data_IF_305335355347
#
_entry.id   IF_305335355347
#
_cell.length_a   1.000
_cell.length_b   1.000
_cell.length_c   1.000
_cell.angle_alpha   90.00
_cell.angle_beta   90.00
_cell.angle_gamma   90.00
#
_symmetry.space_group_name_H-M   'P 1'
#
loop_
_entity.id
_entity.type
_entity.pdbx_description
1 polymer ?
#
# COMPACT_ATOMS: atom_id res chain seq x y z
N UNK A 1 -47.43 23.01 9.96
CA UNK A 1 -45.96 22.90 8.96
C UNK A 1 -45.10 21.64 8.88
N UNK A 2 -45.85 21.32 7.22
CA UNK A 2 -45.02 20.10 7.03
C UNK A 2 -43.64 20.48 5.90
N UNK A 3 -42.61 20.50 7.10
CA UNK A 3 -41.23 20.58 6.47
C UNK A 3 -41.05 19.54 5.47
N UNK A 4 -41.50 20.34 4.22
CA UNK A 4 -40.55 19.44 3.18
C UNK A 4 -38.89 18.92 3.10
N UNK A 5 -38.92 17.43 3.74
CA UNK A 5 -37.92 16.79 3.69
C UNK A 5 -37.79 16.35 2.30
N UNK A 6 -36.96 17.50 1.51
CA UNK A 6 -36.13 17.41 0.36
C UNK A 6 -35.53 15.87 0.20
N UNK A 7 -35.61 15.07 -0.32
CA UNK A 7 -35.09 13.65 -0.85
C UNK A 7 -34.42 14.27 -1.74
N UNK A 8 -33.50 14.79 -2.01
CA UNK A 8 -32.58 15.21 -2.89
C UNK A 8 -31.82 13.39 -3.98
N UNK A 9 -32.60 13.46 -5.01
CA UNK A 9 -32.43 12.55 -5.93
C UNK A 9 -31.26 11.94 -6.00
N UNK A 10 -30.29 11.37 -5.98
CA UNK A 10 -29.13 10.65 -6.88
C UNK A 10 -28.77 11.42 -7.59
N UNK A 11 -27.63 11.97 -8.18
CA UNK A 11 -27.35 12.81 -9.03
C UNK A 11 -27.19 11.98 -10.70
N UNK A 12 -27.80 12.62 -11.76
CA UNK A 12 -27.77 11.62 -12.46
C UNK A 12 -26.46 12.03 -13.16
N UNK A 13 -25.33 12.10 -12.66
CA UNK A 13 -23.93 12.20 -12.91
C UNK A 13 -23.58 10.92 -13.41
N UNK A 14 -22.76 10.70 -14.12
CA UNK A 14 -22.14 9.43 -14.48
C UNK A 14 -21.03 9.42 -13.25
N UNK A 15 -20.92 7.97 -13.04
CA UNK A 15 -20.07 8.11 -11.69
C UNK A 15 -18.31 8.90 -11.83
N UNK A 16 -17.37 9.23 -10.83
CA UNK A 16 -16.19 9.62 -11.17
C UNK A 16 -15.36 8.31 -10.95
N UNK A 17 -15.02 8.07 -11.79
CA UNK A 17 -14.31 6.42 -11.58
C UNK A 17 -12.63 6.86 -11.58
N UNK A 18 -12.40 7.46 -12.28
CA UNK A 18 -10.55 7.86 -12.54
C UNK A 18 -10.28 8.35 -11.64
N UNK A 19 -10.65 10.06 -11.09
CA UNK A 19 -10.03 11.18 -10.17
C UNK A 19 -11.08 10.68 -9.02
N UNK A 20 -11.60 10.16 -8.39
CA UNK A 20 -12.58 9.62 -7.05
C UNK A 20 -12.10 10.23 -5.81
N UNK A 21 -11.72 11.06 -5.86
CA UNK A 21 -11.10 11.55 -4.72
C UNK A 21 -12.98 12.82 -3.50
N UNK A 22 -12.77 12.21 -2.92
CA UNK A 22 -13.52 13.17 -2.20
C UNK A 22 -12.81 14.91 -2.17
N UNK A 23 -13.56 15.82 -2.14
CA UNK A 23 -12.80 17.04 -1.99
C UNK A 23 -12.19 16.73 -0.56
N UNK A 24 -12.59 16.69 0.38
CA UNK A 24 -12.26 16.92 1.76
C UNK A 24 -10.93 15.97 2.45
N UNK A 25 -10.85 14.82 1.38
CA UNK A 25 -9.75 13.68 1.71
C UNK A 25 -8.58 14.18 0.99
N UNK A 26 -8.69 14.62 -0.07
CA UNK A 26 -7.77 14.98 -1.32
C UNK A 26 -6.29 15.50 -0.27
N UNK A 27 -6.82 16.24 0.32
CA UNK A 27 -5.46 17.18 0.86
C UNK A 27 -5.05 16.20 2.56
N UNK A 28 -5.71 15.45 2.61
CA UNK A 28 -5.18 14.45 4.12
C UNK A 28 -4.32 13.67 2.88
N UNK A 29 -5.47 12.52 2.12
CA UNK A 29 -4.14 11.73 1.36
C UNK A 29 -2.68 12.42 0.98
N UNK A 30 -2.58 13.18 0.55
CA UNK A 30 -1.24 13.99 0.04
C UNK A 30 -0.62 14.29 0.96
N UNK A 31 -1.10 14.43 2.12
CA UNK A 31 -0.30 15.04 3.49
C UNK A 31 0.28 13.85 4.46
N UNK A 32 -0.50 12.86 4.16
CA UNK A 32 -0.06 11.46 5.27
C UNK A 32 1.24 10.84 4.07
N UNK A 33 0.91 10.84 2.78
CA UNK A 33 2.29 10.22 1.53
C UNK A 33 3.03 11.11 1.54
N UNK A 34 3.11 12.36 1.21
CA UNK A 34 4.11 13.36 1.83
C UNK A 34 4.86 13.25 3.32
N UNK A 35 4.40 13.25 4.22
CA UNK A 35 4.64 12.80 5.82
C UNK A 35 5.95 11.92 5.47
N UNK A 36 4.70 10.34 5.12
CA UNK A 36 5.39 9.02 5.30
C UNK A 36 7.19 9.36 4.10
N UNK A 37 6.83 10.04 3.10
CA UNK A 37 8.21 9.94 2.35
C UNK A 37 9.36 10.67 2.97
N UNK A 38 8.55 11.96 3.55
CA UNK A 38 9.41 13.06 4.10
C UNK A 38 10.31 12.44 5.75
N UNK A 39 9.78 11.82 6.64
CA UNK A 39 10.36 11.00 7.47
C UNK A 39 10.66 10.24 6.87
N UNK A 40 10.53 9.54 6.08
CA UNK A 40 12.09 8.04 6.10
C UNK A 40 13.13 8.43 4.97
N UNK A 41 12.95 9.83 4.38
CA UNK A 41 14.13 10.81 4.19
C UNK A 41 14.50 11.30 5.17
N UNK A 42 14.05 11.51 6.34
CA UNK A 42 14.92 12.28 7.60
C UNK A 42 15.80 11.54 8.24
N UNK A 43 14.97 9.85 8.50
CA UNK A 43 15.81 9.28 8.85
C UNK A 43 16.91 8.33 8.50
N UNK A 44 17.31 8.05 6.86
CA UNK A 44 17.93 7.79 6.12
C UNK A 44 19.30 8.70 6.32
N UNK A 45 18.69 9.67 5.84
CA UNK A 45 19.93 11.03 5.68
C UNK A 45 20.52 11.46 7.10
N UNK A 46 19.36 11.07 8.16
CA UNK A 46 19.91 11.44 9.28
C UNK A 46 21.13 10.42 10.11
N UNK A 47 20.82 9.59 9.78
CA UNK A 47 21.58 7.87 10.27
C UNK A 47 22.83 8.34 9.01
N UNK A 48 22.76 8.63 8.02
CA UNK A 48 23.49 8.26 6.46
C UNK A 48 24.79 9.70 7.07
N UNK A 49 24.33 10.91 7.46
CA UNK A 49 25.16 11.84 7.61
C UNK A 49 25.53 11.94 9.13
N UNK A 50 25.35 10.76 10.18
CA UNK A 50 25.84 10.83 11.71
C UNK A 50 25.09 11.85 12.11
N UNK A 51 23.97 12.17 12.17
CA UNK A 51 23.30 13.70 12.98
C UNK A 51 22.23 12.56 13.42
N UNK A 52 21.84 11.61 13.48
CA UNK A 52 21.22 10.58 14.35
C UNK A 52 22.15 9.11 14.32
N UNK A 53 21.77 8.99 15.34
CA UNK A 53 22.69 7.45 16.13
C UNK A 53 21.91 6.05 15.03
N UNK A 54 22.26 4.95 14.79
CA UNK A 54 21.73 4.05 14.72
C UNK A 54 21.31 2.86 15.56
N UNK A 55 20.53 3.43 16.84
CA UNK A 55 20.11 3.00 17.59
C UNK A 55 18.68 2.61 17.59
N UNK A 56 18.35 1.60 18.88
CA UNK A 56 16.73 0.90 18.96
C UNK A 56 15.86 2.08 18.92
N UNK A 57 15.99 3.78 20.32
CA UNK A 57 15.17 4.34 20.20
C UNK A 57 15.16 5.12 18.61
N UNK A 58 16.06 5.62 17.87
CA UNK A 58 15.54 5.87 16.64
C UNK A 58 15.02 5.38 15.53
N UNK A 59 15.02 3.55 15.71
CA UNK A 59 14.07 3.12 15.13
C UNK A 59 12.90 2.82 15.31
N UNK A 60 12.46 2.98 17.06
CA UNK A 60 11.21 2.64 17.14
C UNK A 60 10.33 4.43 16.67
N UNK A 61 11.37 5.64 17.07
CA UNK A 61 10.33 6.53 16.10
C UNK A 61 10.10 7.04 14.87
N UNK A 62 11.29 6.28 14.10
CA UNK A 62 11.35 6.58 12.94
C UNK A 62 10.00 5.50 12.18
N UNK A 63 10.14 4.26 12.67
CA UNK A 63 9.16 3.13 12.40
C UNK A 63 7.44 3.55 12.97
N UNK A 64 7.42 4.05 13.88
CA UNK A 64 6.42 4.82 14.60
C UNK A 64 5.81 5.96 13.32
N UNK A 65 6.23 6.64 12.95
CA UNK A 65 6.30 8.21 11.65
C UNK A 65 6.12 7.06 10.77
N UNK A 66 6.56 6.42 10.23
CA UNK A 66 6.26 5.48 9.34
C UNK A 66 4.79 4.55 9.42
N UNK A 67 4.66 3.88 10.03
CA UNK A 67 3.01 3.71 10.75
C UNK A 67 2.42 4.24 11.03
N UNK A 68 2.10 5.33 11.62
CA UNK A 68 1.23 6.58 11.85
C UNK A 68 0.19 6.40 10.87
N UNK A 69 0.96 6.93 9.03
CA UNK A 69 -0.29 7.39 8.01
C UNK A 69 -0.87 5.96 8.41
N UNK A 70 -0.03 4.59 8.02
CA UNK A 70 -0.84 3.42 7.51
C UNK A 70 -2.26 3.09 8.33
N UNK A 71 -2.26 3.46 9.74
CA UNK A 71 -3.03 3.63 10.50
C UNK A 71 -4.37 4.64 10.34
N UNK A 72 -3.82 5.79 10.04
CA UNK A 72 -4.58 6.73 10.07
C UNK A 72 -5.48 6.82 8.61
N UNK A 73 -4.95 6.25 7.57
CA UNK A 73 -5.31 6.26 6.29
C UNK A 73 -6.92 5.59 5.86
N UNK A 74 -6.72 4.47 6.71
CA UNK A 74 -8.50 3.86 6.64
C UNK A 74 -9.36 4.80 7.25
N UNK A 75 -9.15 5.96 8.42
CA UNK A 75 -9.49 6.85 9.40
C UNK A 75 -10.16 7.81 8.26
N UNK A 76 -9.57 8.43 7.72
CA UNK A 76 -9.58 8.81 6.29
C UNK A 76 -10.52 8.55 5.21
N UNK A 77 -10.22 7.44 4.98
CA UNK A 77 -10.97 6.99 3.93
C UNK A 77 -12.62 6.67 4.40
N UNK A 78 -12.87 6.31 5.69
CA UNK A 78 -13.99 6.35 6.33
C UNK A 78 -14.61 7.48 6.98
N UNK A 79 -14.19 8.75 6.97
CA UNK A 79 -14.14 10.04 6.95
C UNK A 79 -15.04 10.56 6.27
N UNK A 80 -16.16 10.28 6.21
CA UNK A 80 -17.35 11.01 5.58
C UNK A 80 -17.45 12.93 6.21
N UNK A 81 -17.88 13.77 4.41
CA UNK A 81 -18.29 15.05 5.14
C UNK A 81 -19.52 15.21 5.44
N UNK A 82 -20.06 16.69 5.93
CA UNK A 82 -20.97 17.07 5.90
C UNK A 82 -22.12 17.01 4.96
N UNK A 83 -23.15 16.19 4.89
CA UNK A 83 -23.74 16.17 3.49
C UNK A 83 -23.09 15.15 2.23
N UNK A 84 -22.40 14.41 2.55
CA UNK A 84 -21.27 14.15 1.63
C UNK A 84 -22.26 12.49 1.03
N UNK A 85 -23.57 12.45 0.06
CA UNK A 85 -24.02 11.47 -0.38
C UNK A 85 -23.25 10.51 -1.87
N UNK A 86 -22.22 10.15 -2.10
CA UNK A 86 -21.27 9.30 -3.25
C UNK A 86 -21.58 8.12 -3.09
N UNK A 87 -22.19 7.81 -4.16
CA UNK A 87 -22.44 6.59 -4.87
C UNK A 87 -21.38 5.48 -4.04
N UNK A 88 -21.42 4.23 -4.34
CA UNK A 88 -21.19 3.21 -3.69
C UNK A 88 -19.64 3.01 -4.47
N UNK A 89 -20.22 2.93 -5.87
CA UNK A 89 -18.97 2.61 -6.54
C UNK A 89 -17.96 3.31 -6.87
N UNK A 90 -18.40 5.06 -6.82
CA UNK A 90 -16.77 5.94 -6.41
C UNK A 90 -16.65 5.96 -5.17
N UNK A 91 -17.04 4.79 -3.95
CA UNK A 91 -16.34 5.13 -3.10
C UNK A 91 -15.59 3.74 -3.12
N UNK A 92 -15.79 2.87 -3.97
CA UNK A 92 -15.10 1.54 -4.05
C UNK A 92 -13.79 1.82 -5.26
N UNK A 93 -13.98 2.71 -6.24
CA UNK A 93 -12.82 3.27 -7.15
C UNK A 93 -11.79 4.02 -6.38
N UNK A 94 -12.44 5.33 -4.89
CA UNK A 94 -11.31 5.73 -4.25
C UNK A 94 -10.55 4.76 -3.83
N UNK A 95 -11.11 3.62 -2.81
CA UNK A 95 -10.04 2.93 -2.11
C UNK A 95 -9.27 2.16 -3.21
N UNK A 96 -9.97 1.79 -4.07
CA UNK A 96 -8.66 0.92 -5.38
C UNK A 96 -7.61 2.55 -5.43
N UNK A 97 -8.38 3.35 -5.97
CA UNK A 97 -7.17 4.42 -6.58
C UNK A 97 -5.80 4.79 -5.36
N UNK A 98 -6.37 5.35 -4.15
CA UNK A 98 -5.38 5.12 -2.72
C UNK A 98 -4.76 3.57 -2.66
N UNK A 99 -5.37 2.83 -3.17
CA UNK A 99 -4.18 1.80 -2.49
C UNK A 99 -3.39 0.94 -3.41
N UNK A 100 -3.83 0.85 -4.78
CA UNK A 100 -2.78 0.79 -5.77
C UNK A 100 -1.49 1.43 -5.62
N UNK A 101 -1.55 2.84 -5.40
CA UNK A 101 0.03 3.63 -5.53
C UNK A 101 0.61 3.15 -4.03
N UNK A 102 -0.22 3.16 -3.15
CA UNK A 102 0.42 2.98 -1.89
C UNK A 102 1.26 1.57 -2.31
N UNK A 103 0.50 0.77 -2.12
CA UNK A 103 1.22 -0.73 -2.31
C UNK A 103 1.82 -0.76 -3.13
N UNK A 104 1.98 -0.04 -4.48
CA UNK A 104 3.25 0.14 -5.73
C UNK A 104 4.88 0.76 -5.04
N UNK A 105 4.02 1.83 -3.95
CA UNK A 105 5.13 2.32 -3.69
C UNK A 105 6.36 2.03 -2.65
N UNK A 106 5.20 0.84 -1.78
CA UNK A 106 6.19 0.47 -1.17
C UNK A 106 6.82 -0.83 -1.97
N UNK A 107 6.39 -1.70 -2.59
CA UNK A 107 7.09 -2.64 -3.72
C UNK A 107 8.34 -1.81 -4.41
N UNK A 108 7.96 -0.53 -5.13
CA UNK A 108 9.36 -0.01 -5.84
C UNK A 108 10.49 0.61 -4.61
N UNK A 109 10.19 1.27 -3.42
CA UNK A 109 10.24 2.64 -3.21
C UNK A 109 11.34 1.57 -2.38
N UNK A 110 10.69 0.57 -1.17
CA UNK A 110 11.44 -0.59 -0.59
C UNK A 110 12.23 -1.75 -1.12
N UNK A 111 10.87 -2.54 -1.49
CA UNK A 111 11.52 -4.21 -1.91
C UNK A 111 12.76 -3.82 -3.68
N UNK A 112 12.75 -2.76 -4.13
CA UNK A 112 13.60 -2.82 -5.24
C UNK A 112 15.25 -2.21 -4.84
N UNK A 113 14.71 -1.42 -4.00
CA UNK A 113 16.26 -1.09 -3.07
C UNK A 113 16.77 -2.36 -2.66
N UNK A 114 16.33 -3.37 -1.86
CA UNK A 114 16.28 -4.45 -1.23
C UNK A 114 16.96 -5.72 -2.22
N UNK A 115 16.23 -5.67 -3.63
CA UNK A 115 17.02 -6.45 -4.47
C UNK A 115 18.07 -5.69 -5.43
N UNK A 116 18.20 -4.90 -5.61
CA UNK A 116 20.03 -4.22 -6.26
C UNK A 116 20.97 -4.32 -5.30
N UNK A 117 20.69 -3.94 -3.76
CA UNK A 117 21.56 -4.04 -3.30
C UNK A 117 22.18 -5.69 -2.16
N UNK A 118 21.41 -6.74 -2.73
CA UNK A 118 21.66 -7.83 -2.46
C UNK A 118 22.96 -8.46 -3.32
N UNK A 119 22.91 -8.78 -4.66
CA UNK A 119 23.59 -8.96 -4.95
C UNK A 119 25.05 -8.26 -4.94
N UNK A 120 25.49 -7.16 -4.12
CA UNK A 120 26.51 -6.65 -3.37
C UNK A 120 26.64 -6.43 -2.24
N UNK A 121 25.89 -7.93 -1.46
CA UNK A 121 26.30 -7.65 0.06
C UNK A 121 25.69 -6.80 0.68
N UNK A 122 25.11 -5.50 0.47
CA UNK A 122 25.26 -4.23 0.99
C UNK A 122 24.04 -4.51 2.24
N UNK A 123 23.97 -5.73 2.71
CA UNK A 123 22.81 -5.76 3.94
C UNK A 123 23.09 -6.67 4.64
N UNK A 124 24.32 -7.22 4.47
CA UNK A 124 25.34 -7.88 5.53
C UNK A 124 25.32 -6.81 6.75
N UNK A 125 25.15 -7.89 8.26
CA UNK A 125 24.87 -7.22 9.29
C UNK A 125 26.41 -6.51 9.85
N UNK A 126 26.16 -5.13 10.19
CA UNK A 126 27.05 -4.13 10.70
C UNK A 126 26.72 -3.76 12.09
N UNK A 127 27.39 -2.64 12.29
CA UNK A 127 27.07 -2.16 13.74
C UNK A 127 26.99 -0.46 13.23
N UNK A 128 27.53 -0.03 12.04
CA UNK A 128 27.50 1.51 11.54
C UNK A 128 26.89 1.30 9.51
N UNK A 129 25.52 1.16 10.14
CA UNK A 129 24.94 1.04 8.84
C UNK A 129 24.90 1.88 7.76
N UNK A 130 25.13 3.65 8.06
CA UNK A 130 25.44 4.65 7.54
C UNK A 130 23.84 4.72 6.65
N UNK A 131 23.97 4.84 5.29
CA UNK A 131 22.37 5.56 4.47
C UNK A 131 21.97 4.17 4.54
N UNK A 132 22.32 3.12 4.69
CA UNK A 132 21.78 1.35 4.77
C UNK A 132 20.92 1.06 6.02
N UNK A 133 20.71 2.10 6.52
CA UNK A 133 20.16 2.17 7.98
C UNK A 133 18.47 1.55 7.75
N UNK A 134 17.89 2.01 6.43
CA UNK A 134 16.62 1.32 6.59
C UNK A 134 16.13 -0.38 6.48
N UNK A 135 17.56 -1.06 5.77
CA UNK A 135 17.22 -2.15 5.87
C UNK A 135 17.78 -3.16 6.60
N UNK A 136 18.86 -2.54 7.69
CA UNK A 136 19.34 -2.87 8.45
C UNK A 136 18.29 -2.94 9.34
N UNK A 137 17.89 -1.73 9.99
CA UNK A 137 16.99 -1.49 10.88
C UNK A 137 15.87 -3.16 10.53
N UNK A 138 15.18 -3.02 9.57
CA UNK A 138 14.10 -4.28 9.33
C UNK A 138 14.68 -5.52 8.80
N UNK A 139 16.52 -5.70 9.24
CA UNK A 139 16.95 -7.11 9.09
C UNK A 139 17.15 -7.12 10.34
N UNK A 140 17.61 -5.99 11.44
CA UNK A 140 16.95 -6.86 12.86
C UNK A 140 16.08 -7.66 13.54
N UNK A 141 14.59 -7.10 12.95
CA UNK A 141 13.65 -7.64 13.15
C UNK A 141 13.33 -9.32 11.72
N UNK A 142 13.86 -9.19 10.65
CA UNK A 142 13.77 -10.50 10.17
C UNK A 142 15.25 -10.48 9.53
N UNK A 143 16.03 -11.76 10.09
CA UNK A 143 17.52 -11.89 9.92
C UNK A 143 17.10 -11.98 8.01
N UNK A 144 16.41 -13.03 8.06
CA UNK A 144 16.86 -13.09 6.11
C UNK A 144 16.94 -11.96 5.47
N UNK A 145 16.14 -10.83 5.73
CA UNK A 145 17.14 -9.45 4.81
C UNK A 145 18.25 -9.27 4.65
N UNK A 146 19.35 -9.85 5.76
CA UNK A 146 20.50 -9.55 6.36
C UNK A 146 21.11 -11.22 5.05
N UNK A 147 20.57 -12.61 5.49
CA UNK A 147 21.66 -13.84 5.37
C UNK A 147 21.52 -14.03 3.94
N UNK A 148 20.91 -13.64 2.77
CA UNK A 148 21.15 -13.59 1.53
C UNK A 148 20.20 -14.96 1.19
N UNK A 149 18.54 -15.03 1.67
CA UNK A 149 17.71 -15.57 1.99
C UNK A 149 17.17 -15.99 0.22
N UNK A 150 17.26 -17.14 -0.51
CA UNK A 150 17.05 -17.26 -1.48
C UNK A 150 15.07 -16.92 -1.77
N UNK A 151 14.20 -17.69 -0.67
CA UNK A 151 13.35 -17.11 -0.17
C UNK A 151 12.50 -16.00 -0.74
N UNK A 152 13.26 -14.77 0.68
CA UNK A 152 12.68 -13.62 0.51
C UNK A 152 13.28 -13.14 -0.58
N UNK A 153 14.37 -13.44 -1.25
CA UNK A 153 14.34 -12.69 -2.73
C UNK A 153 13.75 -13.02 -4.01
N UNK A 154 12.99 -14.41 -3.56
CA UNK A 154 12.13 -14.38 -4.84
C UNK A 154 10.78 -14.28 -4.21
N UNK A 155 10.33 -14.02 -3.34
CA UNK A 155 9.40 -12.89 -2.33
C UNK A 155 9.23 -11.78 -3.04
N UNK A 156 10.02 -11.27 -2.72
CA UNK A 156 10.45 -9.66 -2.72
C UNK A 156 10.72 -9.23 -4.75
N UNK A 157 11.07 -10.30 -5.53
CA UNK A 157 11.23 -9.98 -7.14
C UNK A 157 9.81 -10.29 -7.75
N UNK A 158 8.69 -10.89 -7.05
CA UNK A 158 7.53 -11.32 -7.47
C UNK A 158 6.76 -9.66 -6.71
N UNK A 159 7.38 -9.36 -5.88
CA UNK A 159 6.61 -8.29 -5.06
C UNK A 159 6.64 -6.83 -5.78
N UNK A 160 8.25 -6.84 -6.66
CA UNK A 160 8.87 -5.79 -7.33
C UNK A 160 7.73 -5.71 -8.75
N UNK A 161 8.41 -6.61 -9.30
CA UNK A 161 7.18 -7.30 -10.65
C UNK A 161 5.82 -6.65 -10.76
N UNK A 162 5.13 -7.54 -9.97
CA UNK A 162 4.01 -6.88 -9.65
C UNK A 162 3.49 -5.16 -9.07
N UNK A 163 4.02 -4.76 -8.38
CA UNK A 163 4.41 -3.42 -7.74
C UNK A 163 4.44 -2.26 -9.48
N UNK A 164 5.45 -2.74 -9.64
CA UNK A 164 5.50 -2.30 -11.11
C UNK A 164 4.72 -2.40 -12.49
N UNK A 165 4.06 -3.37 -12.57
CA UNK A 165 2.75 -3.63 -12.58
C UNK A 165 1.20 -2.48 -12.29
N UNK A 166 1.28 -3.04 -11.04
CA UNK A 166 -0.06 -2.04 -10.33
C UNK A 166 0.33 -0.74 -10.68
N UNK A 167 1.55 -0.07 -10.70
CA UNK A 167 1.91 1.06 -10.90
C UNK A 167 1.22 1.85 -12.64
N UNK A 168 2.10 0.92 -13.18
CA UNK A 168 1.04 1.15 -15.05
C UNK A 168 0.07 1.17 -15.14
N UNK A 169 -0.92 -0.10 -14.14
CA UNK A 169 -2.21 0.32 -14.27
C UNK A 169 -2.97 1.36 -13.73
N UNK A 170 -2.30 1.78 -12.48
CA UNK A 170 -2.97 2.72 -11.75
C UNK A 170 -3.04 4.14 -12.67
N UNK A 171 -1.61 4.17 -13.07
CA UNK A 171 -1.10 5.43 -14.01
C UNK A 171 -2.00 5.47 -15.14
N UNK A 172 -2.81 4.71 -16.19
CA UNK A 172 -3.77 4.45 -16.56
C UNK A 172 -4.93 4.76 -16.50
N UNK A 173 -5.60 4.10 -15.14
CA UNK A 173 -6.67 4.18 -14.36
C UNK A 173 -7.27 5.57 -13.80
N UNK A 174 -5.99 6.46 -13.30
CA UNK A 174 -5.97 7.63 -13.61
C UNK A 174 -6.76 8.94 -14.69
N UNK A 175 -6.68 7.97 -15.97
CA UNK A 175 -7.22 9.02 -17.76
C UNK A 175 -8.34 9.00 -17.01
N UNK A 176 -9.06 9.85 -17.66
CA UNK A 176 -10.48 10.28 -17.69
C UNK A 176 -11.16 10.12 -19.06
N UNK A 177 -9.96 9.96 -19.97
CA UNK A 177 -9.96 9.51 -21.50
C UNK A 177 -10.23 8.06 -22.03
N UNK A 178 -9.64 7.32 -21.10
CA UNK A 178 -9.76 5.68 -21.05
C UNK A 178 -10.78 4.82 -21.35
N UNK A 179 -10.62 4.19 -22.81
CA UNK A 179 -11.89 3.79 -23.26
C UNK A 179 -12.62 2.83 -22.11
N UNK A 180 -14.07 2.30 -21.97
CA UNK A 180 -14.52 1.28 -21.56
C UNK A 180 -13.97 0.08 -21.18
N UNK A 181 -13.44 -0.48 -22.53
CA UNK A 181 -13.07 -1.76 -22.31
C UNK A 181 -11.74 -1.88 -21.73
N UNK A 182 -10.57 -0.95 -22.30
CA UNK A 182 -9.25 -0.67 -21.54
C UNK A 182 -9.60 -0.74 -20.20
N UNK A 183 -10.44 0.10 -19.36
CA UNK A 183 -10.50 0.31 -18.01
C UNK A 183 -10.71 -0.98 -17.52
N UNK A 184 -11.88 -1.19 -17.85
CA UNK A 184 -11.91 -3.28 -17.47
C UNK A 184 -10.94 -3.95 -17.12
N UNK A 185 -10.29 -3.99 -18.30
CA UNK A 185 -8.56 -4.66 -18.72
C UNK A 185 -8.06 -4.05 -16.98
N UNK A 186 -7.71 -3.32 -17.39
CA UNK A 186 -6.55 -2.32 -16.13
C UNK A 186 -7.41 -2.75 -14.78
N UNK A 187 -8.63 -2.99 -14.82
CA UNK A 187 -9.22 -3.79 -13.22
C UNK A 187 -9.20 -4.91 -13.17
N UNK A 188 -9.31 -5.73 -14.07
CA UNK A 188 -8.71 -7.25 -13.98
C UNK A 188 -7.25 -7.24 -13.63
N UNK A 189 -6.42 -6.19 -14.38
CA UNK A 189 -4.79 -6.75 -13.99
C UNK A 189 -4.50 -5.58 -12.47
N UNK A 190 -5.31 -5.16 -12.28
CA UNK A 190 -4.65 -4.88 -10.73
C UNK A 190 -5.84 -5.64 -9.64
N UNK A 191 -7.07 -6.13 -10.16
CA UNK A 191 -7.54 -7.47 -9.59
C UNK A 191 -6.17 -8.66 -9.51
N UNK A 192 -5.50 -9.13 -10.33
CA UNK A 192 -4.52 -10.35 -10.24
C UNK A 192 -3.55 -10.11 -9.33
N UNK A 193 -2.79 -8.57 -9.51
CA UNK A 193 -1.82 -8.03 -8.99
C UNK A 193 -1.89 -8.03 -7.60
N UNK A 194 -3.64 -7.59 -7.13
CA UNK A 194 -3.59 -7.24 -5.70
C UNK A 194 -3.52 -8.48 -5.14
N UNK A 195 -4.10 -9.65 -5.74
CA UNK A 195 -4.38 -11.44 -5.45
C UNK A 195 -3.17 -11.90 -5.16
N UNK A 196 -2.26 -11.77 -6.57
CA UNK A 196 -0.81 -12.23 -6.12
C UNK A 196 -0.10 -11.34 -4.86
N UNK A 197 -0.50 -10.34 -4.88
CA UNK A 197 0.52 -9.66 -3.35
C UNK A 197 -0.06 -10.36 -2.36
N UNK A 198 -1.65 -10.12 -1.97
CA UNK A 198 -2.03 -10.92 -0.50
C UNK A 198 -1.53 -12.78 -0.40
N UNK A 199 -1.66 -13.00 -2.01
CA UNK A 199 -0.79 -14.88 -1.37
C UNK A 199 0.44 -15.00 -1.14
N UNK A 200 1.43 -14.30 -1.66
CA UNK A 200 2.92 -13.65 -1.38
C UNK A 200 2.96 -13.40 0.24
N UNK A 201 2.51 -12.39 0.89
CA UNK A 201 2.04 -11.94 1.72
C UNK A 201 1.67 -13.15 3.03
N UNK A 202 0.56 -13.81 2.64
CA UNK A 202 -0.16 -14.83 3.02
C UNK A 202 0.88 -16.07 3.63
N UNK A 203 1.31 -16.50 2.29
CA UNK A 203 2.99 -17.88 2.38
C UNK A 203 3.78 -17.26 3.33
N UNK A 204 4.37 -15.94 3.04
CA UNK A 204 5.29 -15.29 4.37
C UNK A 204 5.10 -16.01 5.57
N UNK A 205 3.48 -15.62 6.49
CA UNK A 205 3.05 -15.28 7.53
C UNK A 205 3.27 -17.10 7.67
N UNK A 206 2.46 -17.48 6.77
CA UNK A 206 2.06 -18.90 7.16
C UNK A 206 4.05 -19.78 7.21
N UNK A 207 4.64 -19.60 6.44
CA UNK A 207 6.01 -19.96 6.85
C UNK A 207 6.53 -19.45 8.26
N UNK A 208 6.23 -17.99 8.23
CA UNK A 208 6.77 -18.02 9.84
C UNK A 208 6.29 -18.80 11.08
N UNK A 209 4.80 -18.76 11.00
CA UNK A 209 4.19 -19.40 11.99
C UNK A 209 4.82 -21.09 11.91
N UNK A 210 4.80 -21.89 10.89
CA UNK A 210 5.19 -22.78 10.49
C UNK A 210 6.86 -23.02 11.05
N UNK A 211 7.66 -22.20 11.07
CA UNK A 211 8.93 -21.94 11.18
C UNK A 211 9.40 -21.64 12.80
N UNK A 212 8.11 -20.87 13.41
CA UNK A 212 8.21 -20.97 14.91
C UNK A 212 8.62 -19.37 15.43
N UNK A 213 8.86 -18.50 13.73
CA UNK A 213 9.17 -17.35 14.51
C UNK A 213 10.99 -17.05 14.67
N UNK A 214 11.69 -18.41 14.14
CA UNK A 214 12.62 -18.02 14.53
C UNK A 214 14.12 -16.99 13.52
N UNK A 215 13.69 -16.82 12.65
CA UNK A 215 14.03 -15.50 11.84
C UNK A 215 13.83 -14.06 12.24
N UNK A 216 12.61 -14.06 13.71
CA UNK A 216 12.00 -12.80 13.94
C UNK A 216 12.52 -12.21 14.85
N UNK A 217 13.20 -11.34 15.18
CA UNK A 217 14.08 -10.82 16.27
C UNK A 217 13.98 -9.63 16.59
N UNK A 218 14.75 -8.72 17.56
CA UNK A 218 13.90 -7.43 18.26
C UNK A 218 12.83 -7.98 19.24
N UNK A 219 12.97 -8.95 19.51
CA UNK A 219 11.99 -9.04 20.48
C UNK A 219 10.38 -8.89 20.61
N UNK A 220 9.68 -7.89 21.63
CA UNK A 220 8.29 -7.72 21.89
C UNK A 220 8.12 -6.66 20.57
N UNK A 221 9.00 -5.58 19.96
CA UNK A 221 9.15 -4.58 19.07
C UNK A 221 8.71 -4.86 17.91
N UNK A 222 10.26 -5.85 17.38
CA UNK A 222 10.22 -6.81 16.03
C UNK A 222 9.17 -7.59 15.42
N UNK A 223 8.75 -8.79 16.74
CA UNK A 223 7.40 -9.38 16.58
C UNK A 223 5.91 -8.87 16.58
N UNK A 224 5.59 -7.71 17.47
CA UNK A 224 4.45 -7.37 17.21
C UNK A 224 4.46 -6.06 16.49
N UNK A 225 5.43 -5.07 16.21
CA UNK A 225 5.32 -3.59 15.28
C UNK A 225 5.97 -4.04 13.89
N UNK A 226 7.13 -5.11 14.15
CA UNK A 226 7.59 -4.75 12.40
C UNK A 226 6.86 -5.81 11.72
N UNK A 227 6.69 -7.48 12.56
CA UNK A 227 6.38 -8.37 11.55
C UNK A 227 4.68 -8.20 11.50
N UNK A 228 3.91 -7.81 12.67
CA UNK A 228 2.72 -8.56 13.00
C UNK A 228 1.92 -6.51 12.69
N UNK A 229 2.16 -5.32 13.26
CA UNK A 229 1.46 -4.51 12.75
C UNK A 229 1.53 -4.00 11.20
N UNK A 230 3.06 -4.08 10.77
CA UNK A 230 3.33 -3.08 9.67
C UNK A 230 2.66 -4.21 8.14
N UNK A 231 2.72 -5.97 8.40
CA UNK A 231 2.58 -6.54 7.25
C UNK A 231 0.86 -6.85 7.50
N UNK A 232 0.04 -6.95 8.40
CA UNK A 232 -1.39 -7.00 9.02
C UNK A 232 -1.90 -6.60 8.21
N UNK A 233 -1.93 -5.11 7.50
CA UNK A 233 -2.45 -4.31 6.92
C UNK A 233 -2.54 -4.61 5.86
N UNK A 234 -1.52 -4.94 5.42
CA UNK A 234 -1.31 -5.47 3.48
C UNK A 234 -1.45 -6.86 3.79
N UNK A 235 -1.84 -7.66 4.38
CA UNK A 235 -2.80 -9.48 4.18
C UNK A 235 -4.47 -8.86 3.91
N UNK A 236 -5.00 -7.96 5.21
CA UNK A 236 -6.54 -7.80 5.08
C UNK A 236 -7.00 -6.73 4.48
N UNK A 237 -6.38 -5.55 3.73
CA UNK A 237 -6.62 -4.53 3.21
C UNK A 237 -7.03 -4.55 1.75
N UNK A 238 -6.25 -5.82 1.15
CA UNK A 238 -6.32 -5.82 -0.77
C UNK A 238 -7.59 -6.72 -0.47
N UNK A 239 -8.12 -7.31 0.24
CA UNK A 239 -9.55 -8.19 0.06
C UNK A 239 -10.69 -7.12 -0.18
N UNK A 240 -10.54 -6.28 0.98
CA UNK A 240 -11.67 -4.99 0.58
C UNK A 240 -11.34 -4.02 -1.03
N UNK A 241 -10.20 -4.44 -1.22
CA UNK A 241 -9.46 -3.62 -2.42
C UNK A 241 -10.26 -4.21 -3.61
N UNK A 242 -9.89 -6.04 -3.99
CA UNK A 242 -10.66 -6.58 -4.82
C UNK A 242 -11.86 -6.94 -4.82
N UNK A 243 -13.02 -6.65 -3.93
CA UNK A 243 -14.35 -6.31 -3.81
C UNK A 243 -14.23 -4.82 -4.22
N UNK A 244 -13.75 -4.22 -4.01
CA UNK A 244 -13.79 -2.45 -4.49
C UNK A 244 -13.57 -2.90 -6.11
N UNK A 245 -12.66 -3.56 -7.18
CA UNK A 245 -12.51 -3.67 -7.99
C UNK A 245 -13.49 -4.32 -8.97
N UNK A 246 -14.08 -5.31 -7.92
CA UNK A 246 -15.01 -6.18 -8.58
C UNK A 246 -16.06 -5.59 -8.98
N UNK A 247 -16.56 -4.72 -8.44
CA UNK A 247 -17.76 -3.75 -8.40
C UNK A 247 -17.72 -2.63 -9.54
N UNK A 248 -16.43 -2.37 -9.63
CA UNK A 248 -15.97 -1.82 -11.24
C UNK A 248 -16.03 -2.38 -11.94
N UNK A 249 -15.91 -3.48 -12.34
CA UNK A 249 -15.96 -4.54 -12.92
C UNK A 249 -17.15 -4.55 -13.42
N UNK A 250 -18.05 -5.17 -12.69
CA UNK A 250 -19.32 -5.33 -12.97
C UNK A 250 -20.11 -4.23 -13.22
N UNK A 251 -20.05 -2.79 -12.78
CA UNK A 251 -20.83 -1.60 -13.24
C UNK A 251 -20.73 -1.80 -14.22
N UNK A 252 -19.23 -1.37 -14.69
CA UNK A 252 -18.79 -1.11 -16.28
C UNK A 252 -19.40 -2.77 -17.54
N UNK A 253 -19.12 -3.37 -16.95
CA UNK A 253 -19.39 -4.56 -17.81
C UNK A 253 -20.96 -4.32 -18.34
N UNK A 254 -21.63 -4.41 -16.92
CA UNK A 254 -23.39 -4.21 -17.68
C UNK A 254 -23.73 -3.05 -18.22
N UNK A 255 -22.75 -1.73 -18.27
CA UNK A 255 -23.15 -0.86 -19.10
C UNK A 255 -22.31 -1.00 -20.17
N UNK A 256 -21.54 -1.70 -20.78
CA UNK A 256 -21.02 -1.97 -22.03
C UNK A 256 -22.05 -2.95 -22.51
N UNK A 257 -22.84 -4.15 -21.60
CA UNK A 257 -23.67 -4.56 -22.42
C UNK A 257 -25.20 -4.02 -23.00
N UNK A 258 -25.76 -2.78 -22.25
CA UNK A 258 -26.44 -2.49 -22.59
C UNK A 258 -26.59 -1.18 -23.66
N UNK A 259 -25.34 -1.08 -24.20
CA UNK A 259 -25.06 0.08 -25.30
C UNK A 259 -24.70 -0.55 -26.59
N UNK A 260 -24.31 -2.34 -26.15
CA UNK A 260 -24.29 -3.06 -27.88
C UNK A 260 -25.59 -3.81 -28.34
N UNK A 261 -26.63 -3.46 -27.18
CA UNK A 261 -27.98 -3.68 -28.11
C UNK A 261 -28.96 -2.75 -27.98
#
# INVERSE_FOLDING_TARGET
MTSDVTTHAPSDRDPELARPWAPHRRWAYLALTAFTGFAFTLAVVGVGTRVLPPSFTVDVVANLAFGLPVIVLPLVYLWTGRGEHRPRIERAAELTMIYLPYTAGSQLGYETIFLIGHPFDLWTPTTDPGWKWLWWQYGLADTRYTSASDWIFGLELVGVITGAMLFVVWTRLMRTDLPTESRIRCLWLAFAGCAMLISSTGVYFLSEVRAGFGDIGQGAFGFWFKFIAENVPFMILPFFVLIAIHRQIDYLTRRAGVRAT
#
